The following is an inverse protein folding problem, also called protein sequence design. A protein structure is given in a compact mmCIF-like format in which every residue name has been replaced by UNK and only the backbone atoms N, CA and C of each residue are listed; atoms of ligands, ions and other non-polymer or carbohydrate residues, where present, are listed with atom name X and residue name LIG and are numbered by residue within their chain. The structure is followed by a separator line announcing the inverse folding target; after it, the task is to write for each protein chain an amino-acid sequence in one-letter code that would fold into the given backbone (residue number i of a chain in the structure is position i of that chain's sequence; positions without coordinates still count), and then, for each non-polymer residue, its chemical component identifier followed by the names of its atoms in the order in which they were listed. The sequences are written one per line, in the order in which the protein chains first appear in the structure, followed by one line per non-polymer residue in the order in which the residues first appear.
data_IF_687729931589
#
_entry.id   IF_687729931589
#
_cell.length_a   1.000
_cell.length_b   1.000
_cell.length_c   1.000
_cell.angle_alpha   90.00
_cell.angle_beta   90.00
_cell.angle_gamma   90.00
#
_symmetry.space_group_name_H-M   'P 1'
#
loop_
_entity.id
_entity.type
_entity.pdbx_description
1 polymer ?
#
# COMPACT_ATOMS: atom_id res chain seq x y z
N UNK A 1 2.29 -24.36 -10.65
CA UNK A 1 2.65 -23.21 -11.09
C UNK A 1 2.31 -22.65 -9.82
N UNK A 2 3.61 -23.05 -9.09
CA UNK A 2 3.60 -21.83 -7.48
C UNK A 2 3.43 -20.10 -7.94
N UNK A 3 2.06 -19.80 -7.35
CA UNK A 3 1.96 -18.82 -7.27
C UNK A 3 2.94 -17.73 -6.52
N UNK A 4 3.96 -17.18 -6.81
CA UNK A 4 4.58 -16.13 -6.04
C UNK A 4 4.25 -14.57 -5.81
N UNK A 5 2.68 -14.69 -5.84
CA UNK A 5 2.31 -13.22 -6.03
C UNK A 5 1.62 -12.79 -3.95
N UNK A 6 1.86 -12.30 -3.68
CA UNK A 6 1.37 -11.87 -2.24
C UNK A 6 0.06 -12.28 -2.40
N UNK A 7 -0.39 -12.65 -1.80
CA UNK A 7 -1.96 -13.00 -1.70
C UNK A 7 -2.56 -12.22 -0.36
N UNK A 8 -4.19 -11.15 -0.48
CA UNK A 8 -4.28 -10.34 0.37
C UNK A 8 -5.22 -11.05 0.80
N UNK A 9 -5.90 -11.16 2.70
CA UNK A 9 -7.20 -11.82 2.85
C UNK A 9 -7.51 -10.40 3.75
N UNK A 10 -8.89 -10.76 3.72
CA UNK A 10 -9.47 -9.37 4.30
C UNK A 10 -10.69 -10.39 5.00
N UNK A 11 -10.99 -9.73 6.43
CA UNK A 11 -12.11 -10.44 7.18
C UNK A 11 -12.92 -9.45 7.72
N UNK A 12 -12.93 -8.32 7.04
CA UNK A 12 -14.11 -7.04 7.06
C UNK A 12 -12.95 -5.83 8.72
N UNK A 13 -12.83 -6.63 9.25
CA UNK A 13 -11.94 -5.65 10.05
C UNK A 13 -10.60 -5.55 10.12
N UNK A 14 -10.21 -6.66 9.49
CA UNK A 14 -8.23 -6.44 9.53
C UNK A 14 -7.87 -6.68 7.88
N UNK A 15 -6.86 -6.71 7.58
CA UNK A 15 -6.15 -7.23 6.44
C UNK A 15 -4.75 -7.92 6.83
N UNK A 16 -4.96 -9.31 6.26
CA UNK A 16 -3.51 -9.80 6.11
C UNK A 16 -3.04 -10.20 5.34
N UNK A 17 -1.55 -9.88 5.13
CA UNK A 17 -1.23 -10.65 3.51
C UNK A 17 -0.13 -11.62 3.60
N UNK A 18 -0.64 -12.56 2.66
CA UNK A 18 0.48 -13.90 2.91
C UNK A 18 1.19 -13.82 1.85
N UNK A 19 2.14 -14.51 1.74
CA UNK A 19 3.34 -15.03 1.01
C UNK A 19 4.35 -16.33 0.69
N UNK A 20 3.88 -17.25 -0.16
CA UNK A 20 4.45 -18.51 -0.45
C UNK A 20 3.27 -19.57 0.52
N UNK A 21 2.25 -19.22 0.93
CA UNK A 21 1.60 -19.70 1.67
C UNK A 21 2.16 -19.34 3.35
N UNK A 22 2.43 -18.48 3.57
CA UNK A 22 2.68 -17.80 4.99
C UNK A 22 2.21 -16.78 5.23
N UNK A 23 1.57 -15.95 6.70
CA UNK A 23 1.23 -14.80 6.89
C UNK A 23 2.56 -14.14 7.25
N UNK A 24 2.49 -13.14 6.40
CA UNK A 24 3.82 -12.36 7.06
C UNK A 24 3.16 -10.93 7.63
N UNK A 25 2.35 -10.18 7.35
CA UNK A 25 1.89 -9.66 8.42
C UNK A 25 0.57 -9.18 8.43
N UNK A 26 -0.35 -8.59 9.12
CA UNK A 26 -1.52 -8.70 9.43
C UNK A 26 -1.83 -7.07 10.36
N UNK A 27 -2.41 -6.26 9.94
CA UNK A 27 -3.15 -5.36 10.78
C UNK A 27 -4.78 -4.80 11.13
N UNK A 28 -5.01 -4.30 12.01
CA UNK A 28 -6.74 -3.96 11.48
C UNK A 28 -6.56 -2.20 11.35
N UNK A 29 -8.22 -2.37 10.56
CA UNK A 29 -8.27 -1.25 9.86
C UNK A 29 -8.15 -0.26 10.54
N UNK A 30 -8.66 -0.02 11.88
CA UNK A 30 -8.49 0.77 12.99
C UNK A 30 -7.48 1.42 13.43
N UNK A 31 -6.52 0.78 13.04
CA UNK A 31 -4.84 1.00 13.87
C UNK A 31 -3.90 1.86 12.99
N UNK A 32 -4.44 1.74 11.16
CA UNK A 32 -4.21 2.49 10.31
C UNK A 32 -4.34 3.93 10.59
N UNK A 33 -3.11 4.95 10.54
CA UNK A 33 -3.05 6.21 10.91
C UNK A 33 -2.42 6.64 9.44
N UNK A 34 -1.61 6.62 8.89
CA UNK A 34 -1.41 6.92 7.05
C UNK A 34 -1.64 6.00 6.18
N UNK A 35 -2.10 6.64 5.00
CA UNK A 35 -2.04 5.60 3.39
C UNK A 35 -1.14 6.40 2.69
N UNK A 36 -0.38 5.37 1.89
CA UNK A 36 0.62 5.74 0.91
C UNK A 36 0.01 5.25 -0.04
N UNK A 37 0.46 5.84 -1.61
CA UNK A 37 0.43 5.18 -2.89
C UNK A 37 1.52 5.82 -3.53
N UNK A 38 2.35 4.55 -4.21
CA UNK A 38 3.31 5.17 -5.09
C UNK A 38 3.01 4.46 -6.64
N UNK A 39 4.30 4.84 -7.68
CA UNK A 39 4.75 3.91 -8.52
C UNK A 39 5.80 3.46 -8.56
N UNK A 40 6.34 2.09 -8.62
CA UNK A 40 7.88 1.71 -8.49
C UNK A 40 8.13 1.78 -9.83
N UNK A 41 9.53 2.76 -10.52
CA UNK A 41 9.21 3.00 -11.86
C UNK A 41 10.54 1.54 -12.24
N UNK A 42 9.87 0.36 -12.20
CA UNK A 42 10.48 -0.37 -12.73
C UNK A 42 10.55 -0.29 -14.38
N UNK A 43 11.82 -0.16 -14.90
CA UNK A 43 11.78 0.07 -16.60
C UNK A 43 10.84 -0.38 -17.47
N UNK A 44 10.12 0.76 -17.22
CA UNK A 44 9.06 0.71 -18.89
C UNK A 44 7.42 0.14 -18.27
N UNK A 45 7.29 0.13 -17.16
CA UNK A 45 5.81 -0.89 -16.80
C UNK A 45 5.61 -0.48 -15.20
N UNK A 46 5.78 0.30 -14.80
CA UNK A 46 5.72 0.78 -13.27
C UNK A 46 4.74 0.34 -12.22
N UNK A 47 4.73 -0.51 -11.54
CA UNK A 47 3.77 -0.89 -11.15
C UNK A 47 3.12 -0.01 -9.42
N UNK A 48 1.64 0.39 -8.87
CA UNK A 48 1.36 0.87 -8.39
C UNK A 48 1.05 -0.01 -7.32
N UNK A 49 1.53 0.37 -5.86
CA UNK A 49 1.63 0.07 -4.66
C UNK A 49 0.90 1.24 -3.45
N UNK A 50 0.44 0.66 -2.73
CA UNK A 50 -0.19 1.27 -1.48
C UNK A 50 0.87 0.43 -0.60
N UNK A 51 0.79 1.31 0.88
CA UNK A 51 1.42 1.29 1.92
C UNK A 51 0.89 2.09 3.19
N UNK A 52 0.50 0.97 3.63
CA UNK A 52 -0.14 1.14 5.12
C UNK A 52 0.76 1.49 6.28
N UNK A 53 0.31 2.97 6.90
CA UNK A 53 1.23 2.67 8.56
C UNK A 53 0.30 2.45 9.79
N UNK A 54 0.61 2.13 10.58
CA UNK A 54 -0.09 2.00 12.44
C UNK A 54 0.57 2.74 12.81
N UNK A 55 0.16 3.07 14.01
CA UNK A 55 0.61 3.96 15.26
C UNK A 55 1.91 3.46 15.79
N UNK A 56 2.17 2.38 15.48
CA UNK A 56 3.51 1.52 16.28
C UNK A 56 4.43 1.42 15.59
N UNK A 57 4.42 1.63 14.16
CA UNK A 57 5.27 1.59 13.19
C UNK A 57 6.35 3.37 13.21
N UNK A 58 7.83 3.53 12.80
CA UNK A 58 8.06 4.79 12.31
C UNK A 58 7.15 6.14 12.00
N UNK A 59 7.37 6.72 11.93
CA UNK A 59 7.26 8.00 10.60
C UNK A 59 7.60 6.90 9.27
N UNK A 60 7.22 6.77 8.32
CA UNK A 60 7.61 7.38 6.72
C UNK A 60 7.95 5.22 6.74
N UNK A 61 7.36 4.65 7.78
CA UNK A 61 7.68 3.12 7.55
C UNK A 61 5.74 2.88 6.70
N UNK A 62 6.32 1.33 5.99
CA UNK A 62 4.84 1.37 5.61
C UNK A 62 4.97 -0.12 5.25
N UNK A 63 3.71 -0.83 5.77
CA UNK A 63 3.20 -2.13 5.13
C UNK A 63 2.94 -1.69 3.92
N UNK A 64 3.51 -2.39 2.49
CA UNK A 64 3.35 -2.47 1.22
C UNK A 64 2.88 -3.62 0.85
N UNK A 65 1.67 -3.15 -0.39
CA UNK A 65 1.39 -4.26 -1.17
C UNK A 65 1.58 -3.23 -2.45
N UNK A 66 1.87 -4.40 -3.51
CA UNK A 66 1.95 -4.04 -5.29
C UNK A 66 0.88 -4.50 -6.35
N UNK A 67 0.26 -4.04 -7.53
CA UNK A 67 -0.40 -4.30 -8.76
C UNK A 67 -0.22 -6.09 -8.31
N UNK A 68 0.72 -6.37 -8.20
CA UNK A 68 0.54 -7.92 -8.37
C UNK A 68 0.10 -8.51 -7.42
N UNK A 69 -0.26 -8.05 -6.67
CA UNK A 69 -0.79 -9.48 -5.30
C UNK A 69 -2.26 -9.44 -5.72
N UNK A 70 -2.48 -10.76 -5.59
CA UNK A 70 -3.87 -11.47 -5.76
C UNK A 70 -4.41 -10.70 -4.57
N UNK A 71 -5.34 -9.96 -5.41
CA UNK A 71 -7.06 -9.47 -4.06
C UNK A 71 -6.47 -7.92 -3.70
N UNK A 72 -5.43 -7.11 -4.95
CA UNK A 72 -4.68 -5.57 -4.45
C UNK A 72 -6.15 -5.04 -4.80
N UNK A 73 -6.98 -4.77 -6.21
CA UNK A 73 -8.34 -4.46 -6.54
C UNK A 73 -9.54 -4.52 -5.16
N UNK A 74 -9.10 -5.38 -3.90
CA UNK A 74 -9.48 -5.25 -2.84
C UNK A 74 -9.98 -4.85 -1.87
N UNK A 75 -8.03 -4.49 -1.54
CA UNK A 75 -8.08 -3.69 -0.80
C UNK A 75 -8.32 -2.06 -0.84
N UNK A 76 -7.68 -1.67 -2.26
CA UNK A 76 -8.09 -0.59 -2.69
C UNK A 76 -9.75 -0.12 -2.48
N UNK A 77 -10.80 -0.66 -2.95
CA UNK A 77 -12.08 -0.53 -2.43
C UNK A 77 -12.10 -0.57 -1.07
N UNK A 78 -11.69 -1.36 -0.08
CA UNK A 78 -11.27 -1.00 1.32
C UNK A 78 -11.00 0.60 1.73
N UNK A 79 -9.78 0.47 1.46
CA UNK A 79 -9.71 1.92 2.00
C UNK A 79 -10.02 3.16 1.53
N UNK A 80 -10.74 2.86 0.09
CA UNK A 80 -12.21 4.29 -0.25
C UNK A 80 -13.07 4.34 0.64
N UNK A 81 -13.67 3.06 1.16
CA UNK A 81 -14.22 2.95 1.59
C UNK A 81 -14.51 3.73 3.27
N UNK A 82 -13.36 3.11 4.28
CA UNK A 82 -13.15 3.55 5.07
C UNK A 82 -12.12 4.79 5.47
N UNK A 83 -11.83 5.51 4.68
CA UNK A 83 -11.07 6.74 4.72
C UNK A 83 -11.53 7.43 3.99
N UNK A 84 -13.00 7.76 3.81
CA UNK A 84 -13.58 9.16 3.04
C UNK A 84 -13.58 10.06 2.48
N UNK A 85 -12.95 9.74 0.73
CA UNK A 85 -12.41 10.61 0.03
C UNK A 85 -10.81 10.07 -0.37
N UNK A 86 -10.26 9.31 0.09
CA UNK A 86 -8.77 9.41 -0.10
C UNK A 86 -9.08 8.71 -1.61
N UNK A 87 -9.76 8.17 -2.32
CA UNK A 87 -10.13 7.36 -3.75
C UNK A 87 -10.16 7.65 -5.13
N UNK A 88 -11.95 8.49 -4.83
CA UNK A 88 -12.34 9.43 -6.29
C UNK A 88 -11.70 10.48 -6.70
N UNK A 89 -10.64 10.92 -6.35
CA UNK A 89 -10.79 12.34 -6.71
C UNK A 89 -9.00 12.59 -6.98
N UNK A 90 -7.72 11.20 -6.49
CA UNK A 90 -6.57 11.40 -6.27
C UNK A 90 -6.07 10.44 -7.64
N UNK A 91 -6.69 9.47 -7.71
CA UNK A 91 -6.16 8.37 -8.26
C UNK A 91 -5.91 8.64 -10.57
N UNK A 92 -6.63 9.44 -10.32
CA UNK A 92 -6.84 9.90 -11.99
C UNK A 92 -6.25 11.72 -11.91
N UNK A 93 -5.74 12.13 -10.93
CA UNK A 93 -5.50 13.49 -10.84
C UNK A 93 -4.03 13.52 -10.42
N UNK A 94 -3.59 12.20 -10.12
CA UNK A 94 -1.99 11.90 -9.75
C UNK A 94 -1.52 11.67 -11.03
N UNK A 95 -0.91 12.69 -11.74
CA UNK A 95 -0.22 13.01 -13.13
C UNK A 95 0.67 12.88 -12.43
N UNK A 96 1.63 11.38 -12.21
CA UNK A 96 3.01 11.39 -11.49
C UNK A 96 3.93 12.00 -13.04
N UNK A 97 4.17 13.06 -13.09
CA UNK A 97 5.81 13.45 -13.89
C UNK A 97 6.26 12.46 -14.18
N UNK A 98 6.86 12.13 -14.75
CA UNK A 98 7.81 11.18 -15.65
C UNK A 98 9.37 11.05 -14.48
N UNK A 99 9.44 12.00 -13.60
CA UNK A 99 10.29 12.61 -12.89
C UNK A 99 10.45 12.95 -11.62
N UNK A 100 9.62 12.88 -10.70
CA UNK A 100 9.35 13.05 -9.49
C UNK A 100 9.49 11.91 -8.75
N UNK A 101 9.57 11.41 -7.89
CA UNK A 101 9.12 10.06 -7.63
C UNK A 101 8.25 9.94 -6.60
N UNK A 102 7.21 8.91 -7.34
CA UNK A 102 5.93 8.97 -7.87
C UNK A 102 5.15 8.57 -6.41
N UNK A 103 4.74 9.52 -5.13
CA UNK A 103 5.15 9.04 -4.14
C UNK A 103 3.99 10.31 -3.37
N UNK A 104 2.62 9.19 -2.55
CA UNK A 104 1.80 10.66 -2.30
C UNK A 104 0.78 9.79 -1.13
N UNK A 105 1.08 10.52 0.09
CA UNK A 105 -0.16 10.17 1.09
C UNK A 105 -1.35 10.55 1.22
N UNK A 106 -2.56 9.73 0.74
CA UNK A 106 -3.86 9.75 0.59
C UNK A 106 -5.02 10.06 1.94
N UNK A 107 -4.30 9.52 2.95
CA UNK A 107 -5.16 9.97 4.27
C UNK A 107 -3.87 9.83 5.78
N UNK A 108 -4.31 10.54 6.75
CA UNK A 108 -3.38 10.84 7.65
C UNK A 108 -2.53 12.30 7.38
N UNK A 109 -1.65 12.21 8.34
CA UNK A 109 -0.84 13.67 7.97
C UNK A 109 0.15 12.94 7.73
N UNK A 110 1.41 13.41 6.29
CA UNK A 110 2.50 12.58 5.94
C UNK A 110 3.82 12.74 7.14
N UNK A 111 3.98 12.14 8.12
CA UNK A 111 5.42 12.19 8.85
C UNK A 111 5.80 11.98 8.63
N UNK A 112 6.35 11.13 7.36
CA UNK A 112 7.96 11.18 6.23
C UNK A 112 8.12 11.98 5.11
N UNK A 113 9.44 11.90 4.55
CA UNK A 113 9.75 12.68 3.16
C UNK A 113 9.04 11.83 2.20
N UNK A 114 8.39 12.11 1.41
CA UNK A 114 7.77 11.40 0.04
C UNK A 114 9.10 11.09 -0.48
N UNK A 115 10.48 11.30 -0.72
CA UNK A 115 11.69 10.68 -1.31
C UNK A 115 12.14 9.44 -0.58
N UNK A 116 11.69 9.07 0.74
CA UNK A 116 12.25 7.77 1.38
C UNK A 116 11.37 7.32 2.55
N UNK A 117 10.91 6.38 1.79
CA UNK A 117 9.81 5.48 2.40
C UNK A 117 10.56 4.05 3.16
N UNK A 118 10.18 3.79 3.87
CA UNK A 118 11.18 2.41 4.59
C UNK A 118 9.68 1.66 4.45
N UNK A 119 9.78 0.65 3.02
CA UNK A 119 8.93 -0.24 2.91
C UNK A 119 9.08 -1.95 3.53
N UNK A 120 7.99 -2.38 3.87
CA UNK A 120 7.95 -3.53 4.38
C UNK A 120 7.44 -4.40 3.20
N UNK A 121 8.03 -5.07 2.33
CA UNK A 121 7.58 -5.86 1.37
C UNK A 121 7.34 -7.38 2.07
N UNK A 122 5.65 -7.59 0.91
CA UNK A 122 6.09 -9.13 1.57
C UNK A 122 6.76 -10.32 0.96
N UNK A 123 7.35 -9.89 -0.02
CA UNK A 123 8.75 -10.85 -0.59
C UNK A 123 9.79 -10.85 0.32
N UNK A 124 9.93 -9.87 1.14
CA UNK A 124 11.54 -9.01 1.94
C UNK A 124 10.86 -9.31 2.92
N UNK A 125 10.31 -9.83 3.94
CA UNK A 125 9.76 -10.56 5.32
C UNK A 125 10.32 -11.50 5.19
#
# INVERSE_FOLDING_TARGET
MLNFNPRIILDGEELAVSFGGHEVWRLRWDDVVEVAIWREDASGGGSLCVGLRIATMKPGEYLGVSESADGFATVLEEIDRRFDNAYAMKWQGAVFPPMATQWTVVYGQATGRAELANVVWPEAA
#
